data_IF_080294199451
#
_entry.id   IF_080294199451
#
_cell.length_a   1.000
_cell.length_b   1.000
_cell.length_c   1.000
_cell.angle_alpha   90.00
_cell.angle_beta   90.00
_cell.angle_gamma   90.00
#
_symmetry.space_group_name_H-M   'P 1'
#
loop_
_entity.id
_entity.type
_entity.pdbx_description
1 polymer ?
#
# COMPACT_ATOMS: atom_id res chain seq x y z
N UNK A 1 -0.63 62.54 -11.64
CA UNK A 1 -0.12 63.15 -10.06
C UNK A 1 -1.49 62.77 -9.11
N UNK A 2 -1.62 61.73 -8.47
CA UNK A 2 -2.44 61.76 -7.62
C UNK A 2 -2.31 60.14 -6.85
N UNK A 3 -1.67 60.39 -5.96
CA UNK A 3 -1.41 58.65 -4.81
C UNK A 3 -2.38 58.61 -3.48
N UNK A 4 -2.65 57.56 -3.51
CA UNK A 4 -3.54 57.18 -2.07
C UNK A 4 -4.70 56.53 -2.26
N UNK A 5 -5.28 55.79 -2.01
CA UNK A 5 -6.22 54.55 -1.49
C UNK A 5 -6.01 53.16 -1.51
N UNK A 6 -5.08 52.76 -0.83
CA UNK A 6 -4.54 51.88 0.35
C UNK A 6 -6.01 51.33 0.93
N UNK A 7 -5.53 49.91 0.76
CA UNK A 7 -6.05 48.92 1.42
C UNK A 7 -7.95 48.97 2.40
N UNK A 8 -8.54 48.12 1.82
CA UNK A 8 -9.93 48.63 2.65
C UNK A 8 -10.94 46.96 2.23
N UNK A 9 -10.44 46.34 1.49
CA UNK A 9 -11.51 44.92 1.02
C UNK A 9 -10.81 43.69 0.73
N UNK A 10 -10.16 43.58 2.02
CA UNK A 10 -9.76 41.91 2.02
C UNK A 10 -10.07 41.39 3.75
N UNK A 11 -10.72 41.75 4.30
CA UNK A 11 -11.25 41.20 5.44
C UNK A 11 -13.16 41.15 6.31
N UNK A 12 -13.15 40.85 5.55
CA UNK A 12 -15.17 40.62 5.69
C UNK A 12 -15.76 39.10 5.10
N UNK A 13 -14.93 38.72 4.72
CA UNK A 13 -15.83 37.36 4.48
C UNK A 13 -15.33 36.04 5.66
N UNK A 14 -14.48 36.70 6.43
CA UNK A 14 -14.39 35.35 7.65
C UNK A 14 -15.03 35.13 9.07
N UNK A 15 -16.41 36.14 9.27
CA UNK A 15 -17.18 36.19 10.41
C UNK A 15 -18.61 35.76 9.71
N UNK A 16 -19.03 34.80 8.82
CA UNK A 16 -20.14 34.56 8.80
C UNK A 16 -20.69 32.92 9.55
N UNK A 17 -19.68 32.54 10.73
CA UNK A 17 -19.93 31.33 11.38
C UNK A 17 -20.29 31.45 12.40
N UNK A 18 -21.36 32.31 12.78
CA UNK A 18 -21.69 32.28 14.03
C UNK A 18 -22.98 31.44 14.63
N UNK A 19 -22.64 30.66 15.20
CA UNK A 19 -22.81 30.08 16.60
C UNK A 19 -24.75 29.39 16.55
N UNK A 20 -25.36 28.40 16.31
CA UNK A 20 -25.97 27.99 16.92
C UNK A 20 -25.33 26.92 17.51
N UNK A 21 -25.99 27.19 18.96
CA UNK A 21 -25.33 26.16 20.30
C UNK A 21 -24.73 24.56 20.55
N UNK A 22 -24.28 24.10 20.73
CA UNK A 22 -23.82 22.96 21.54
C UNK A 22 -22.27 23.21 21.97
N UNK A 23 -21.68 22.58 22.90
CA UNK A 23 -20.78 22.61 23.49
C UNK A 23 -19.89 22.44 22.44
N UNK A 24 -18.41 23.15 22.18
CA UNK A 24 -17.65 22.57 20.91
C UNK A 24 -17.42 21.58 22.16
N UNK A 25 -16.95 20.29 21.42
CA UNK A 25 -16.30 18.95 21.23
C UNK A 25 -15.09 19.38 21.36
N UNK A 26 -14.56 18.92 22.16
CA UNK A 26 -12.78 19.29 23.12
C UNK A 26 -12.31 18.04 21.56
N UNK A 27 -12.92 17.01 21.21
CA UNK A 27 -12.11 16.28 19.77
C UNK A 27 -13.10 16.60 18.78
N UNK A 28 -12.46 16.98 17.95
CA UNK A 28 -12.70 17.00 16.89
C UNK A 28 -11.82 15.91 15.73
N UNK A 29 -12.73 15.17 15.21
CA UNK A 29 -12.21 14.09 14.29
C UNK A 29 -12.22 14.32 12.94
N UNK A 30 -11.29 14.82 12.16
CA UNK A 30 -10.63 15.34 10.89
C UNK A 30 -10.93 13.52 10.47
N UNK A 31 -10.47 13.66 8.82
CA UNK A 31 -10.61 12.21 7.66
C UNK A 31 -9.13 11.32 8.80
N UNK A 32 -8.08 12.12 9.09
CA UNK A 32 -7.09 11.44 9.39
C UNK A 32 -6.44 11.64 10.67
N UNK A 33 -6.80 12.42 11.70
CA UNK A 33 -6.46 12.23 12.78
C UNK A 33 -7.59 13.47 13.76
N UNK A 34 -6.98 13.16 15.03
CA UNK A 34 -8.40 13.90 15.83
C UNK A 34 -7.50 14.62 16.55
N UNK A 35 -7.83 16.13 16.49
CA UNK A 35 -7.32 17.36 17.33
C UNK A 35 -8.40 17.82 18.56
N UNK A 36 -7.12 17.73 19.40
CA UNK A 36 -7.60 18.50 20.55
C UNK A 36 -7.82 19.62 20.43
N UNK A 37 -8.98 20.56 21.08
CA UNK A 37 -9.05 21.90 20.90
C UNK A 37 -8.07 22.62 22.26
N UNK A 38 -8.50 21.95 23.29
CA UNK A 38 -8.05 22.49 24.51
C UNK A 38 -6.81 22.85 24.33
N UNK A 39 -6.16 21.40 24.30
CA UNK A 39 -4.26 21.40 24.31
C UNK A 39 -3.85 21.82 22.59
N UNK A 40 -4.35 22.10 21.91
CA UNK A 40 -3.64 21.88 20.11
C UNK A 40 -2.96 20.38 20.19
N UNK A 41 -3.36 19.17 20.81
CA UNK A 41 -2.75 18.25 20.50
C UNK A 41 -3.61 17.60 19.13
N UNK A 42 -2.28 16.66 17.90
CA UNK A 42 -3.05 16.08 17.32
C UNK A 42 -3.10 14.57 17.01
N UNK A 43 -3.82 13.76 17.21
CA UNK A 43 -3.65 12.29 17.18
C UNK A 43 -4.26 11.91 15.87
N UNK A 44 -2.87 10.72 15.50
CA UNK A 44 -2.52 10.24 14.06
C UNK A 44 -2.93 8.66 14.36
N UNK A 45 -3.78 8.10 13.68
CA UNK A 45 -4.07 6.58 13.68
C UNK A 45 -2.82 6.15 12.72
N UNK A 46 -2.15 5.20 13.68
CA UNK A 46 -0.26 4.64 13.26
C UNK A 46 -0.71 2.72 12.98
N UNK A 47 -1.50 2.88 13.86
CA UNK A 47 -1.82 0.75 13.91
C UNK A 47 -3.02 0.54 14.70
N UNK A 48 -3.92 -0.32 14.48
CA UNK A 48 -4.84 -0.38 15.27
C UNK A 48 -5.45 -0.28 16.66
N UNK A 49 -4.05 -0.59 17.44
CA UNK A 49 -4.05 -0.60 18.91
C UNK A 49 -3.20 0.99 19.15
N UNK A 50 -2.59 1.49 18.34
CA UNK A 50 -1.79 2.68 18.51
C UNK A 50 -2.07 3.99 17.94
N UNK A 51 -2.18 5.16 18.90
CA UNK A 51 -2.50 6.54 17.75
C UNK A 51 -0.59 6.99 18.09
N UNK A 52 -0.21 8.05 17.81
CA UNK A 52 1.14 9.49 17.82
C UNK A 52 -0.11 10.53 17.79
N UNK A 53 0.23 10.98 19.43
CA UNK A 53 0.13 12.09 20.02
C UNK A 53 1.33 13.18 19.29
N UNK A 54 1.11 14.10 18.85
CA UNK A 54 1.92 15.06 18.27
C UNK A 54 1.16 16.14 18.73
N UNK A 55 2.44 16.85 20.11
CA UNK A 55 2.27 17.91 21.06
C UNK A 55 1.93 19.02 20.50
N UNK A 56 1.82 20.32 20.63
CA UNK A 56 1.74 22.00 20.09
C UNK A 56 3.30 22.20 19.97
N UNK A 57 3.89 21.76 21.16
CA UNK A 57 5.19 22.28 20.65
C UNK A 57 6.43 21.05 19.90
N UNK A 58 5.77 20.11 19.12
CA UNK A 58 6.37 19.40 18.32
C UNK A 58 6.69 17.97 18.33
N UNK A 59 6.61 17.64 19.70
CA UNK A 59 7.11 16.33 20.58
C UNK A 59 5.93 16.09 20.35
N UNK A 60 6.35 14.02 19.72
CA UNK A 60 5.27 13.42 19.00
C UNK A 60 5.82 12.05 20.16
N UNK A 61 4.54 11.43 20.51
CA UNK A 61 4.66 10.01 21.32
C UNK A 61 3.70 9.09 20.90
N UNK A 62 3.89 7.91 20.92
CA UNK A 62 2.68 7.11 20.97
C UNK A 62 1.81 6.64 22.47
N UNK A 63 0.73 6.56 22.09
CA UNK A 63 0.01 6.13 23.22
C UNK A 63 -1.08 4.80 22.61
N UNK A 64 -1.48 4.25 23.57
CA UNK A 64 -2.34 2.90 23.37
C UNK A 64 -3.90 3.60 23.03
N UNK A 65 -4.53 3.11 21.97
CA UNK A 65 -6.11 3.76 21.55
C UNK A 65 -7.02 3.45 22.96
N UNK A 66 -6.79 2.50 23.71
CA UNK A 66 -7.59 2.31 25.06
C UNK A 66 -7.68 3.68 26.19
N UNK A 67 -5.92 4.17 26.60
CA UNK A 67 -5.59 5.01 27.03
C UNK A 67 -5.98 6.31 26.80
N UNK A 68 -7.01 6.53 25.65
CA UNK A 68 -7.54 8.32 24.81
C UNK A 68 -8.88 8.43 25.60
N UNK A 69 -8.86 9.91 25.67
CA UNK A 69 -10.15 10.25 26.07
C UNK A 69 -11.36 10.01 25.37
N UNK A 70 -10.88 9.50 24.03
CA UNK A 70 -12.28 9.29 23.14
C UNK A 70 -12.11 7.99 23.07
N UNK A 71 -11.60 6.69 23.55
CA UNK A 71 -11.12 5.45 22.86
C UNK A 71 -12.66 4.95 22.54
N UNK A 72 -13.77 5.00 23.16
CA UNK A 72 -15.58 4.44 23.20
C UNK A 72 -16.00 5.38 22.21
N UNK A 73 -15.71 6.27 21.85
CA UNK A 73 -16.90 7.17 20.46
C UNK A 73 -16.76 6.47 19.49
N UNK A 74 -17.85 6.53 18.84
CA UNK A 74 -18.46 5.80 17.54
C UNK A 74 -17.32 6.91 16.70
N UNK A 75 -17.11 8.01 16.27
CA UNK A 75 -16.08 8.68 15.90
C UNK A 75 -14.55 7.97 15.43
N UNK A 76 -14.51 7.62 16.54
CA UNK A 76 -12.60 7.05 16.47
C UNK A 76 -13.04 5.87 16.11
N UNK A 77 -14.34 5.06 16.13
CA UNK A 77 -14.35 3.55 15.48
C UNK A 77 -14.51 3.96 13.99
N UNK A 78 -15.09 4.86 13.77
CA UNK A 78 -15.16 5.35 12.25
C UNK A 78 -14.00 5.68 11.44
N UNK A 79 -13.04 6.60 12.13
CA UNK A 79 -11.79 6.79 11.70
C UNK A 79 -10.51 5.60 11.88
N UNK A 80 -11.06 4.76 12.50
CA UNK A 80 -10.58 3.09 12.40
C UNK A 80 -10.64 2.27 11.65
N UNK A 81 -11.53 2.38 11.46
CA UNK A 81 -12.50 1.06 9.94
C UNK A 81 -12.39 2.22 8.56
N UNK A 82 -11.93 3.72 8.66
CA UNK A 82 -11.56 4.19 7.44
C UNK A 82 -9.89 4.02 6.99
N UNK A 83 -8.99 3.99 8.60
CA UNK A 83 -7.90 3.57 8.02
C UNK A 83 -7.57 2.13 8.01
N UNK A 84 -8.62 1.20 8.35
CA UNK A 84 -8.42 -0.27 7.83
C UNK A 84 -8.72 -0.43 6.41
N UNK A 85 -9.71 0.04 5.98
CA UNK A 85 -9.75 0.30 4.34
C UNK A 85 -9.03 0.73 3.56
N UNK A 86 -8.34 1.87 4.16
CA UNK A 86 -7.23 2.65 3.56
C UNK A 86 -6.13 1.59 3.28
N UNK A 87 -6.00 1.03 4.70
CA UNK A 87 -4.75 0.34 4.76
C UNK A 87 -4.15 -0.88 3.31
N UNK A 88 -5.80 -1.71 3.96
CA UNK A 88 -6.23 -2.66 2.84
C UNK A 88 -6.12 -2.02 1.26
N UNK A 89 -6.51 -0.95 0.48
CA UNK A 89 -6.72 -0.53 -0.45
C UNK A 89 -5.00 -0.12 -1.09
N UNK A 90 -4.06 0.41 0.00
CA UNK A 90 -2.75 0.36 0.03
C UNK A 90 -2.17 -1.52 -0.07
N UNK A 91 -2.43 -1.63 0.54
CA UNK A 91 -1.66 -3.14 0.56
C UNK A 91 -1.79 -3.87 -0.85
N UNK A 92 -3.32 -3.93 -1.45
CA UNK A 92 -3.60 -4.11 -2.80
C UNK A 92 -3.09 -3.64 -3.78
N UNK A 93 -2.91 -2.39 -3.80
CA UNK A 93 -1.97 -0.87 -4.60
C UNK A 93 -0.84 -2.09 -5.15
N UNK A 94 -0.14 -2.02 -3.69
CA UNK A 94 1.37 -2.69 -3.40
C UNK A 94 2.03 -3.82 -4.44
N UNK A 95 0.65 -4.83 -3.96
CA UNK A 95 1.12 -6.02 -4.13
C UNK A 95 0.52 -6.09 -6.04
N UNK A 96 -0.29 -5.49 -6.59
CA UNK A 96 -0.47 -4.84 -7.96
C UNK A 96 0.73 -4.71 -8.30
N UNK A 97 1.06 -3.52 -8.08
CA UNK A 97 2.63 -3.11 -8.73
C UNK A 97 3.69 -4.26 -8.59
N UNK A 98 4.04 -4.58 -7.56
CA UNK A 98 4.87 -5.56 -7.37
C UNK A 98 4.88 -6.88 -8.61
N UNK A 99 3.12 -7.53 -8.45
CA UNK A 99 3.16 -8.86 -9.70
C UNK A 99 3.27 -7.87 -11.32
N UNK A 100 3.22 -6.69 -11.01
CA UNK A 100 3.30 -6.54 -12.76
C UNK A 100 4.90 -5.87 -12.59
N UNK A 101 5.55 -5.48 -11.85
CA UNK A 101 6.61 -5.25 -12.12
C UNK A 101 7.79 -6.93 -12.29
N UNK A 102 7.61 -7.99 -11.82
CA UNK A 102 7.75 -9.34 -11.78
C UNK A 102 7.55 -9.79 -13.28
N UNK A 103 6.66 -9.72 -13.76
CA UNK A 103 6.38 -10.18 -14.97
C UNK A 103 6.76 -9.14 -16.28
N UNK A 104 6.84 -7.77 -16.00
CA UNK A 104 7.98 -6.96 -16.80
C UNK A 104 9.23 -7.16 -16.99
N UNK A 105 9.97 -7.72 -15.75
CA UNK A 105 11.28 -7.78 -15.17
C UNK A 105 11.45 -9.63 -15.98
N UNK A 106 10.38 -10.54 -16.06
CA UNK A 106 10.32 -11.41 -16.84
C UNK A 106 10.62 -11.12 -18.00
N UNK A 107 9.64 -10.68 -18.77
CA UNK A 107 9.61 -10.21 -19.89
C UNK A 107 10.86 -9.40 -20.71
N UNK A 108 11.54 -8.81 -19.99
CA UNK A 108 13.11 -8.52 -20.28
C UNK A 108 13.97 -9.46 -20.45
N UNK A 109 13.81 -10.32 -19.14
CA UNK A 109 14.71 -11.47 -18.95
C UNK A 109 14.60 -12.53 -20.04
N UNK A 110 13.67 -12.65 -20.94
CA UNK A 110 13.54 -13.65 -21.83
C UNK A 110 12.86 -13.42 -23.00
N UNK A 111 13.93 -11.54 -23.19
CA UNK A 111 13.27 -11.23 -24.65
C UNK A 111 13.67 -11.44 -25.87
N UNK A 112 15.13 -11.94 -25.26
CA UNK A 112 16.33 -12.46 -26.43
C UNK A 112 15.88 -14.03 -26.91
N UNK A 113 15.49 -14.55 -26.09
CA UNK A 113 14.79 -16.14 -26.20
C UNK A 113 14.03 -16.73 -27.73
N UNK A 114 14.01 -17.28 -28.66
CA UNK A 114 12.71 -17.79 -28.98
C UNK A 114 12.07 -18.94 -28.26
N UNK A 115 10.77 -18.92 -28.55
CA UNK A 115 9.75 -20.09 -28.14
C UNK A 115 10.91 -21.72 -27.79
N UNK A 116 11.37 -21.89 -28.79
CA UNK A 116 11.99 -22.95 -28.81
C UNK A 116 13.05 -22.71 -28.04
N UNK A 117 13.90 -22.16 -28.03
CA UNK A 117 15.58 -21.96 -27.63
C UNK A 117 14.99 -22.15 -25.67
N UNK A 118 13.72 -20.92 -25.15
CA UNK A 118 13.07 -21.19 -24.02
C UNK A 118 12.61 -22.41 -23.63
N UNK A 119 12.16 -23.49 -23.86
CA UNK A 119 11.56 -24.28 -24.02
C UNK A 119 13.10 -25.17 -23.68
N UNK A 120 13.53 -25.25 -24.46
CA UNK A 120 15.15 -26.01 -24.18
C UNK A 120 15.42 -25.94 -22.88
N UNK A 121 15.74 -24.63 -22.81
CA UNK A 121 16.55 -23.95 -21.48
C UNK A 121 16.04 -24.26 -20.41
N UNK A 122 14.46 -24.21 -20.65
CA UNK A 122 14.02 -25.00 -19.20
C UNK A 122 13.79 -26.28 -18.80
N UNK A 123 14.27 -27.17 -19.93
CA UNK A 123 14.39 -28.70 -19.97
C UNK A 123 15.75 -28.55 -19.17
N UNK A 124 16.87 -27.63 -20.00
CA UNK A 124 18.27 -27.88 -19.29
C UNK A 124 18.20 -27.74 -17.72
N UNK A 125 17.30 -26.46 -17.61
CA UNK A 125 17.36 -25.94 -15.69
C UNK A 125 16.85 -27.42 -15.24
N UNK A 126 15.50 -27.94 -15.81
CA UNK A 126 15.20 -29.10 -14.70
C UNK A 126 15.82 -29.93 -14.79
N UNK A 127 16.28 -30.80 -16.01
CA UNK A 127 17.53 -31.88 -15.99
C UNK A 127 18.85 -31.72 -14.62
N UNK A 128 19.35 -29.84 -14.35
CA UNK A 128 20.30 -29.81 -14.03
C UNK A 128 19.54 -29.31 -12.36
N UNK A 129 18.02 -30.11 -12.37
CA UNK A 129 17.95 -29.28 -10.67
C UNK A 129 17.92 -27.93 -10.33
N UNK A 130 17.92 -27.27 -11.11
CA UNK A 130 18.33 -25.75 -10.91
C UNK A 130 16.71 -25.28 -10.01
N UNK A 131 16.96 -23.83 -9.34
CA UNK A 131 16.31 -23.39 -8.37
C UNK A 131 14.89 -23.55 -8.57
N UNK A 132 13.94 -23.87 -7.94
CA UNK A 132 12.06 -23.98 -8.48
C UNK A 132 11.69 -22.61 -8.87
N UNK A 133 12.46 -21.53 -7.83
CA UNK A 133 12.02 -19.96 -8.22
C UNK A 133 12.42 -19.84 -9.78
N UNK A 134 13.45 -20.41 -10.54
CA UNK A 134 13.93 -20.05 -11.57
C UNK A 134 13.54 -20.80 -12.70
N UNK A 135 12.77 -22.60 -12.32
CA UNK A 135 12.03 -23.01 -13.11
C UNK A 135 10.72 -22.13 -13.41
N UNK A 136 9.99 -21.95 -12.19
CA UNK A 136 8.62 -21.29 -12.23
C UNK A 136 8.75 -20.00 -13.05
N UNK A 137 9.89 -19.15 -12.92
CA UNK A 137 9.81 -18.47 -13.67
C UNK A 137 9.92 -18.32 -14.85
N UNK A 138 10.37 -19.28 -15.67
CA UNK A 138 10.58 -19.58 -17.39
C UNK A 138 9.64 -19.91 -17.31
N UNK A 139 8.87 -20.93 -16.60
CA UNK A 139 7.48 -21.27 -16.80
C UNK A 139 6.43 -20.96 -17.28
N UNK A 140 6.38 -19.60 -16.21
CA UNK A 140 5.87 -18.74 -16.21
C UNK A 140 5.25 -17.66 -17.81
N UNK A 141 6.59 -17.67 -18.72
CA UNK A 141 6.99 -17.00 -19.52
C UNK A 141 6.49 -17.94 -20.64
N UNK A 142 6.91 -19.22 -20.63
CA UNK A 142 6.35 -20.36 -21.91
C UNK A 142 4.59 -20.34 -21.81
N UNK A 143 4.15 -20.20 -20.77
CA UNK A 143 2.32 -20.06 -20.12
C UNK A 143 2.17 -18.50 -21.54
N UNK A 144 2.58 -17.13 -20.72
CA UNK A 144 2.84 -16.15 -20.95
C UNK A 144 3.00 -16.19 -22.64
N UNK A 145 3.90 -16.88 -23.59
CA UNK A 145 3.37 -17.07 -24.96
C UNK A 145 2.64 -18.40 -25.46
N UNK A 146 1.93 -18.65 -24.47
CA UNK A 146 0.97 -19.79 -25.23
C UNK A 146 1.96 -20.91 -26.13
N UNK A 147 2.58 -20.77 -25.27
CA UNK A 147 3.53 -22.41 -25.57
C UNK A 147 3.54 -23.64 -24.40
N UNK A 148 2.99 -23.27 -23.46
CA UNK A 148 2.46 -24.20 -22.70
C UNK A 148 1.22 -23.66 -22.27
N UNK A 149 0.27 -24.35 -21.83
CA UNK A 149 -1.12 -24.17 -20.76
C UNK A 149 -0.86 -24.62 -19.42
N UNK A 150 -1.14 -23.28 -19.11
CA UNK A 150 -1.44 -23.64 -17.41
C UNK A 150 -1.97 -24.53 -16.78
N UNK A 151 -3.10 -25.47 -17.19
CA UNK A 151 -3.31 -26.77 -16.21
C UNK A 151 -2.38 -27.53 -16.68
N UNK A 152 -1.21 -27.48 -17.66
CA UNK A 152 -0.41 -28.95 -17.69
C UNK A 152 0.88 -28.55 -16.39
N UNK A 153 1.07 -27.32 -15.88
CA UNK A 153 2.32 -27.24 -15.40
C UNK A 153 2.51 -27.99 -14.21
N UNK A 154 1.49 -28.66 -13.44
CA UNK A 154 1.88 -29.49 -12.57
C UNK A 154 2.33 -30.87 -12.65
N UNK A 155 2.15 -31.31 -13.76
CA UNK A 155 2.86 -32.32 -14.33
C UNK A 155 3.95 -31.86 -15.25
N UNK A 156 4.19 -30.92 -16.10
CA UNK A 156 5.54 -30.40 -16.55
C UNK A 156 6.39 -30.43 -15.53
N UNK A 157 6.27 -29.95 -14.03
CA UNK A 157 7.27 -29.64 -12.85
C UNK A 157 7.40 -30.41 -12.30
N UNK A 158 6.44 -31.23 -11.91
CA UNK A 158 6.63 -32.53 -11.26
C UNK A 158 5.86 -31.85 -10.13
N UNK A 159 5.11 -30.88 -9.29
CA UNK A 159 4.36 -30.33 -8.32
C UNK A 159 3.03 -30.39 -8.00
N UNK A 160 2.67 -29.98 -6.52
CA UNK A 160 1.45 -30.18 -6.48
C UNK A 160 0.47 -28.76 -7.00
N UNK A 161 -0.75 -28.95 -7.59
CA UNK A 161 -1.26 -27.42 -8.32
C UNK A 161 -1.55 -26.62 -6.89
N UNK A 162 -1.21 -26.91 -5.62
CA UNK A 162 -0.83 -25.86 -5.17
C UNK A 162 0.27 -25.08 -4.83
N UNK A 163 0.87 -25.40 -5.02
CA UNK A 163 2.41 -24.86 -5.20
C UNK A 163 2.76 -23.91 -6.34
N UNK A 164 1.67 -23.44 -7.10
CA UNK A 164 1.64 -23.04 -8.82
C UNK A 164 1.41 -21.35 -7.91
N UNK A 165 2.81 -20.79 -8.40
CA UNK A 165 2.53 -19.34 -8.30
C UNK A 165 3.48 -18.70 -8.90
N UNK A 166 2.78 -17.88 -10.16
CA UNK A 166 3.33 -17.94 -11.42
C UNK A 166 3.32 -16.07 -11.47
N UNK A 167 3.46 -15.47 -10.09
CA UNK A 167 4.02 -14.06 -10.09
C UNK A 167 5.05 -14.39 -9.30
N UNK A 168 5.45 -15.66 -8.99
CA UNK A 168 6.59 -15.69 -7.94
C UNK A 168 8.22 -14.93 -8.34
N UNK A 169 8.76 -14.27 -7.36
CA UNK A 169 10.23 -13.23 -7.88
C UNK A 169 11.15 -13.76 -7.56
N UNK A 170 11.61 -14.44 -9.15
CA UNK A 170 13.07 -14.60 -9.37
C UNK A 170 14.21 -13.44 -9.44
N UNK A 171 15.33 -13.68 -8.72
CA UNK A 171 16.48 -12.53 -8.66
C UNK A 171 17.39 -13.39 -9.34
N UNK A 172 17.96 -13.63 -10.53
CA UNK A 172 19.44 -14.09 -10.91
C UNK A 172 20.31 -13.69 -10.12
N UNK A 173 20.49 -11.97 -9.76
CA UNK A 173 21.52 -11.73 -8.63
C UNK A 173 21.73 -12.23 -7.11
N UNK A 174 20.18 -12.68 -6.78
CA UNK A 174 20.50 -13.27 -5.25
C UNK A 174 21.01 -14.46 -5.01
N UNK A 175 21.13 -15.60 -6.39
CA UNK A 175 21.94 -16.71 -6.43
C UNK A 175 23.20 -16.87 -6.92
N UNK A 176 23.91 -15.39 -6.90
CA UNK A 176 25.06 -15.07 -7.05
C UNK A 176 26.31 -15.02 -6.11
#
# INVERSE_FOLDING_TARGET
MLIRNQLGILLLLLIMASCSGEKEDRYIFETERILDTETGDAYYVKNPDTLTVVHIDGVAEPVTVSSTPFAESEELEQLMDRYEEKLEARKDSVLRVQKAQIKENRKQRYAAYSDDELMNRFNELKEEGAPFAQQMDMMAELVRREVVLEIDLPEILDIDPEDIDMDMEYDPEAES
#
